data_IF_462776793996
#
_entry.id   IF_462776793996
#
_cell.length_a   1.000
_cell.length_b   1.000
_cell.length_c   1.000
_cell.angle_alpha   90.00
_cell.angle_beta   90.00
_cell.angle_gamma   90.00
#
_symmetry.space_group_name_H-M   'P 1'
#
loop_
_entity.id
_entity.type
_entity.pdbx_description
1 polymer ?
#
# COMPACT_ATOMS: atom_id res chain seq x y z
N UNK A 1 -15.89 11.60 22.57
CA UNK A 1 -17.68 11.04 22.02
C UNK A 1 -16.88 9.74 21.20
N UNK A 2 -17.52 8.59 22.17
CA UNK A 2 -17.48 6.86 21.01
C UNK A 2 -18.10 7.07 19.68
N UNK A 3 -17.73 7.38 18.75
CA UNK A 3 -18.34 7.07 17.14
C UNK A 3 -18.64 5.92 17.55
N UNK A 4 -20.48 6.25 17.15
CA UNK A 4 -21.45 4.93 17.22
C UNK A 4 -21.28 5.14 15.42
N UNK A 5 -20.83 3.97 15.24
CA UNK A 5 -20.78 3.23 13.62
C UNK A 5 -21.37 2.18 13.64
N UNK A 6 -22.32 2.30 12.68
CA UNK A 6 -23.61 1.45 12.39
C UNK A 6 -23.98 1.45 10.86
N UNK A 7 -24.50 0.74 10.17
CA UNK A 7 -24.72 0.81 9.00
C UNK A 7 -25.86 1.34 9.13
N UNK A 8 -26.42 2.05 7.21
CA UNK A 8 -27.76 2.99 7.37
C UNK A 8 -28.42 2.46 6.71
N UNK A 9 -29.46 2.71 6.68
CA UNK A 9 -30.37 1.94 5.44
C UNK A 9 -32.23 1.27 6.26
N UNK A 10 -32.48 0.10 5.61
CA UNK A 10 -34.20 -0.17 6.48
C UNK A 10 -33.64 -1.88 6.34
N UNK A 11 -34.75 -2.44 7.52
CA UNK A 11 -34.84 -3.64 7.79
C UNK A 11 -36.48 -3.60 7.51
N UNK A 12 -36.77 -4.92 6.74
CA UNK A 12 -37.92 -5.72 6.31
C UNK A 12 -37.70 -6.59 7.10
N UNK A 13 -39.12 -6.82 8.04
CA UNK A 13 -39.66 -7.68 8.89
C UNK A 13 -40.87 -7.75 9.52
N UNK A 14 -41.80 -8.98 9.28
CA UNK A 14 -43.32 -9.30 9.16
C UNK A 14 -43.92 -8.25 9.24
N UNK A 15 -43.78 -7.68 7.52
CA UNK A 15 -44.28 -6.90 7.11
C UNK A 15 -44.31 -5.18 7.29
N UNK A 16 -42.83 -4.64 8.43
CA UNK A 16 -42.76 -3.73 8.97
C UNK A 16 -41.73 -3.32 7.77
N UNK A 17 -41.65 -2.19 8.03
CA UNK A 17 -40.12 -1.69 7.91
C UNK A 17 -39.71 -0.82 8.48
N UNK A 18 -38.41 -1.04 9.19
CA UNK A 18 -37.79 -0.40 9.92
C UNK A 18 -36.69 0.48 9.50
N UNK A 19 -36.23 1.78 9.80
CA UNK A 19 -35.20 2.64 9.30
C UNK A 19 -34.07 2.19 10.28
N UNK A 20 -32.76 2.12 10.00
CA UNK A 20 -31.75 2.13 10.10
C UNK A 20 -30.78 3.33 10.02
N UNK A 21 -30.60 3.79 11.11
CA UNK A 21 -29.43 5.18 11.18
C UNK A 21 -28.12 4.86 11.95
N UNK A 22 -27.26 4.75 11.49
CA UNK A 22 -25.83 4.70 12.34
C UNK A 22 -25.77 3.35 13.27
N UNK A 23 -26.55 2.25 12.67
CA UNK A 23 -26.46 1.02 13.51
C UNK A 23 -28.05 1.14 14.55
N UNK A 24 -28.49 2.45 14.45
CA UNK A 24 -30.11 2.92 15.26
C UNK A 24 -31.12 2.26 14.76
N UNK A 25 -31.54 1.60 15.13
CA UNK A 25 -32.98 0.60 14.44
C UNK A 25 -34.17 1.27 15.20
N UNK A 26 -35.10 2.30 14.36
CA UNK A 26 -36.26 2.94 14.89
C UNK A 26 -37.54 2.24 13.93
N UNK A 27 -38.84 2.41 14.76
CA UNK A 27 -39.75 1.99 14.50
C UNK A 27 -41.02 3.32 14.89
N UNK A 28 -41.31 3.87 13.59
CA UNK A 28 -42.20 5.47 13.98
C UNK A 28 -41.40 6.03 14.73
N UNK A 29 -39.85 6.37 14.52
CA UNK A 29 -39.38 7.48 15.70
C UNK A 29 -39.11 6.88 16.85
N UNK A 30 -39.19 5.87 17.34
CA UNK A 30 -38.88 5.25 18.53
C UNK A 30 -37.74 4.35 18.67
N UNK A 31 -36.56 4.19 19.10
CA UNK A 31 -35.44 3.53 18.87
C UNK A 31 -35.73 1.86 19.49
N UNK A 32 -35.69 0.63 18.67
CA UNK A 32 -36.04 -0.43 19.04
C UNK A 32 -34.61 -1.83 18.95
N UNK A 33 -33.79 -0.79 18.97
CA UNK A 33 -32.50 -2.05 18.73
C UNK A 33 -30.87 -1.28 18.11
N UNK A 34 -30.02 -1.64 17.90
CA UNK A 34 -28.98 -1.74 17.27
C UNK A 34 -28.64 -2.84 16.62
N UNK A 35 -28.50 -2.43 15.32
CA UNK A 35 -27.57 -3.51 13.87
C UNK A 35 -26.59 -2.92 13.74
N UNK A 36 -25.40 -3.63 13.88
CA UNK A 36 -24.23 -4.03 13.61
C UNK A 36 -23.84 -4.41 12.31
N UNK A 37 -22.64 -3.97 11.54
CA UNK A 37 -22.56 -4.60 10.04
C UNK A 37 -22.13 -6.07 9.94
N UNK A 38 -21.72 -6.33 10.51
CA UNK A 38 -21.42 -7.94 11.09
C UNK A 38 -23.32 -9.03 10.69
N UNK A 39 -24.15 -7.73 10.77
CA UNK A 39 -25.78 -8.79 11.16
C UNK A 39 -25.84 -8.59 12.52
N UNK A 40 -25.19 -8.33 13.56
CA UNK A 40 -25.31 -8.74 15.18
C UNK A 40 -26.49 -7.69 15.34
N UNK A 41 -27.69 -8.14 15.86
CA UNK A 41 -28.48 -7.62 16.88
C UNK A 41 -28.45 -6.89 18.30
N UNK A 42 -28.56 -5.61 18.81
CA UNK A 42 -28.29 -5.52 20.28
C UNK A 42 -29.54 -4.92 20.90
N UNK A 43 -29.95 -5.05 22.19
CA UNK A 43 -30.84 -4.16 22.71
C UNK A 43 -32.32 -3.93 22.26
N UNK A 44 -32.71 -4.92 21.70
CA UNK A 44 -33.53 -5.17 21.05
C UNK A 44 -35.14 -5.12 21.26
N UNK A 45 -36.51 -4.43 20.80
CA UNK A 45 -37.52 -4.12 21.17
C UNK A 45 -38.41 -4.51 20.35
N UNK A 46 -39.82 -4.50 20.43
CA UNK A 46 -41.05 -4.25 19.71
C UNK A 46 -41.00 -5.45 18.80
N UNK A 47 -41.00 -4.83 17.76
CA UNK A 47 -41.69 -6.05 16.17
C UNK A 47 -40.45 -7.24 16.47
N UNK A 48 -39.25 -6.99 16.74
CA UNK A 48 -37.47 -7.47 16.64
C UNK A 48 -37.49 -8.53 17.94
N UNK A 49 -38.92 -8.26 19.13
CA UNK A 49 -38.72 -8.92 20.44
C UNK A 49 -37.85 -8.12 21.13
N UNK A 50 -37.80 -8.56 22.63
CA UNK A 50 -37.20 -8.25 23.97
C UNK A 50 -35.93 -8.98 23.82
N UNK A 51 -34.96 -8.38 23.76
CA UNK A 51 -33.44 -8.78 23.94
C UNK A 51 -32.62 -7.87 24.51
N UNK A 52 -31.75 -7.68 25.37
CA UNK A 52 -30.94 -7.10 26.10
C UNK A 52 -28.93 -7.89 25.44
N UNK A 53 -29.64 -9.27 25.27
CA UNK A 53 -28.04 -10.06 24.26
C UNK A 53 -28.06 -9.77 23.24
N UNK A 54 -26.43 -10.00 22.61
CA UNK A 54 -26.30 -9.70 21.08
C UNK A 54 -26.72 -11.03 20.67
N UNK A 55 -27.23 -10.96 19.45
CA UNK A 55 -27.84 -12.41 18.67
C UNK A 55 -28.15 -11.83 17.05
N UNK A 56 -27.55 -13.14 16.35
CA UNK A 56 -27.12 -12.74 14.56
C UNK A 56 -28.89 -12.67 14.14
N UNK A 57 -28.57 -11.68 13.24
CA UNK A 57 -29.78 -10.90 12.43
C UNK A 57 -30.67 -12.74 11.88
N UNK A 58 -29.78 -13.49 12.13
CA UNK A 58 -30.46 -14.85 11.18
C UNK A 58 -31.56 -16.07 12.53
N UNK A 59 -31.57 -15.03 13.41
CA UNK A 59 -32.18 -15.53 14.76
C UNK A 59 -33.63 -14.86 14.58
N UNK A 60 -34.22 -13.91 13.63
CA UNK A 60 -34.97 -13.41 13.25
C UNK A 60 -35.66 -14.21 11.85
N UNK A 61 -36.26 -15.35 11.62
CA UNK A 61 -36.40 -15.97 10.17
C UNK A 61 -37.60 -14.37 9.18
N UNK A 62 -36.72 -14.33 8.18
CA UNK A 62 -37.49 -13.58 7.42
C UNK A 62 -36.98 -12.00 7.42
N UNK A 63 -36.04 -11.89 8.35
CA UNK A 63 -35.37 -10.02 8.71
C UNK A 63 -34.60 -10.16 7.59
N UNK A 64 -34.03 -8.97 6.78
CA UNK A 64 -33.37 -8.90 6.13
C UNK A 64 -33.30 -6.97 6.00
N UNK A 65 -31.92 -6.78 5.58
CA UNK A 65 -31.60 -5.71 5.93
C UNK A 65 -30.89 -5.37 4.26
N UNK A 66 -30.74 -3.84 4.25
CA UNK A 66 -30.47 -3.46 2.47
C UNK A 66 -30.37 -1.75 3.19
N UNK A 67 -29.24 -1.37 2.67
CA UNK A 67 -28.60 -0.15 3.27
C UNK A 67 -26.73 0.01 2.89
N UNK A 68 -26.18 0.71 3.16
CA UNK A 68 -24.88 0.94 3.23
C UNK A 68 -23.56 1.03 4.39
N UNK A 69 -22.73 0.74 4.28
CA UNK A 69 -22.05 0.37 5.63
C UNK A 69 -21.61 1.51 6.14
N UNK A 70 -20.53 1.65 7.17
CA UNK A 70 -19.94 2.74 7.59
C UNK A 70 -19.27 3.16 6.73
N UNK A 71 -18.17 2.75 5.85
CA UNK A 71 -17.85 2.91 4.53
C UNK A 71 -18.55 3.75 2.73
N UNK A 72 -19.83 3.41 3.21
CA UNK A 72 -20.77 4.07 2.22
C UNK A 72 -20.69 2.83 1.27
N UNK A 73 -20.19 1.72 1.43
CA UNK A 73 -20.51 0.26 0.41
C UNK A 73 -21.91 -0.50 0.72
N UNK A 74 -22.44 -0.77 -0.43
CA UNK A 74 -23.60 -1.13 -0.39
C UNK A 74 -23.28 -2.32 0.54
N UNK A 75 -24.40 -2.90 1.60
CA UNK A 75 -24.48 -3.73 2.88
C UNK A 75 -26.04 -4.46 2.63
N UNK A 76 -26.05 -5.86 2.19
CA UNK A 76 -27.02 -6.92 2.09
C UNK A 76 -27.23 -7.42 3.31
N UNK A 77 -28.26 -8.00 4.23
CA UNK A 77 -28.04 -8.67 5.61
C UNK A 77 -29.83 -9.68 5.03
N UNK A 78 -29.17 -10.75 5.73
CA UNK A 78 -28.03 -11.81 5.55
C UNK A 78 -27.48 -11.85 3.90
N UNK A 79 -26.09 -11.92 4.11
CA UNK A 79 -24.82 -11.71 2.68
C UNK A 79 -25.70 -13.22 1.80
N UNK A 80 -25.93 -14.01 2.52
CA UNK A 80 -25.96 -16.01 1.41
C UNK A 80 -27.31 -16.08 2.44
N UNK A 81 -27.77 -16.65 1.48
CA UNK A 81 -29.21 -17.59 1.70
C UNK A 81 -28.67 -19.04 2.67
N UNK A 82 -27.07 -19.40 2.08
CA UNK A 82 -26.85 -20.76 2.60
C UNK A 82 -25.89 -21.05 3.53
N UNK A 83 -25.74 -20.06 4.20
CA UNK A 83 -24.79 -19.76 5.46
C UNK A 83 -23.55 -20.11 5.53
N UNK A 84 -22.61 -19.77 6.35
CA UNK A 84 -21.14 -19.15 5.88
C UNK A 84 -20.61 -20.33 7.43
N UNK A 85 -19.33 -20.08 7.42
CA UNK A 85 -18.23 -20.32 8.95
C UNK A 85 -18.82 -19.79 9.69
N UNK A 86 -18.47 -19.83 11.26
CA UNK A 86 -18.75 -19.07 12.40
C UNK A 86 -17.60 -19.35 13.28
N UNK A 87 -16.82 -18.71 13.81
CA UNK A 87 -15.94 -18.86 14.54
C UNK A 87 -14.89 -17.63 14.92
N UNK A 88 -13.38 -17.96 15.40
CA UNK A 88 -12.50 -16.92 14.97
C UNK A 88 -11.34 -16.76 13.88
N UNK A 89 -11.09 -15.90 13.92
CA UNK A 89 -10.19 -15.96 12.69
C UNK A 89 -9.00 -14.91 13.12
N UNK A 90 -7.75 -15.57 12.61
CA UNK A 90 -6.50 -14.45 12.86
C UNK A 90 -5.84 -14.04 11.41
N UNK A 91 -6.03 -13.01 11.52
CA UNK A 91 -5.44 -12.37 9.76
C UNK A 91 -3.97 -11.82 9.74
N UNK A 92 -2.69 -12.30 9.48
CA UNK A 92 -1.63 -11.52 10.11
C UNK A 92 -1.32 -11.00 11.42
N UNK A 93 -2.01 -11.94 12.38
CA UNK A 93 -1.87 -11.54 13.90
C UNK A 93 -2.96 -10.62 14.45
N UNK A 94 -3.81 -10.15 13.35
CA UNK A 94 -4.92 -9.37 14.02
C UNK A 94 -6.15 -10.14 13.82
N UNK A 95 -6.94 -10.15 15.20
CA UNK A 95 -8.34 -10.70 15.35
C UNK A 95 -9.67 -10.23 14.54
N UNK A 96 -9.95 -11.24 13.95
CA UNK A 96 -11.69 -11.16 14.03
C UNK A 96 -12.40 -12.06 14.06
N UNK A 97 -13.78 -12.13 13.77
CA UNK A 97 -14.78 -12.83 14.04
C UNK A 97 -15.34 -13.16 12.77
N UNK A 98 -15.99 -14.70 12.30
CA UNK A 98 -16.34 -14.83 11.52
C UNK A 98 -18.05 -15.36 11.90
N UNK A 99 -18.80 -14.58 11.20
CA UNK A 99 -20.34 -14.74 11.54
C UNK A 99 -21.06 -15.28 10.73
N UNK A 100 -21.66 -16.51 10.24
CA UNK A 100 -22.01 -16.83 9.46
C UNK A 100 -21.43 -16.54 8.05
N UNK A 101 -20.02 -16.65 7.73
CA UNK A 101 -18.98 -16.18 6.86
C UNK A 101 -19.14 -15.04 6.43
N UNK A 102 -19.66 -14.16 7.31
CA UNK A 102 -19.70 -12.97 7.12
C UNK A 102 -17.59 -12.04 8.49
N UNK A 103 -16.92 -11.68 7.63
CA UNK A 103 -15.79 -11.32 8.40
C UNK A 103 -15.90 -10.32 9.21
N UNK A 104 -15.73 -10.02 10.01
CA UNK A 104 -15.51 -8.61 10.78
C UNK A 104 -14.70 -8.15 12.11
N UNK A 105 -14.52 -7.25 12.20
CA UNK A 105 -13.49 -6.54 13.14
C UNK A 105 -14.20 -6.89 14.67
N UNK A 106 -13.62 -7.05 15.73
CA UNK A 106 -14.19 -6.92 17.07
C UNK A 106 -14.81 -5.99 17.65
N UNK A 107 -14.63 -5.00 16.95
CA UNK A 107 -15.93 -4.02 17.11
C UNK A 107 -17.55 -4.19 15.73
N UNK A 108 -18.09 -5.47 15.50
CA UNK A 108 -18.25 -5.48 14.28
C UNK A 108 -18.75 -4.93 13.38
N UNK A 109 -17.27 -4.27 12.55
CA UNK A 109 -17.10 -3.32 11.66
C UNK A 109 -16.87 -4.74 10.29
N UNK A 110 -17.82 -5.09 9.09
CA UNK A 110 -17.55 -5.82 8.41
C UNK A 110 -16.51 -5.34 7.21
N UNK A 111 -15.58 -6.39 7.29
CA UNK A 111 -14.06 -6.56 6.74
C UNK A 111 -14.21 -7.23 5.60
N UNK A 112 -15.31 -8.21 5.41
CA UNK A 112 -15.30 -9.32 3.97
C UNK A 112 -16.17 -10.37 4.60
N UNK A 113 -15.89 -11.26 3.23
CA UNK A 113 -16.70 -12.61 3.54
C UNK A 113 -15.49 -13.82 3.61
N UNK A 114 -15.89 -15.16 4.32
CA UNK A 114 -14.73 -15.96 4.82
C UNK A 114 -16.10 -17.22 4.33
N UNK A 115 -15.77 -17.87 3.58
CA UNK A 115 -16.41 -19.07 2.56
C UNK A 115 -16.03 -20.75 3.64
N UNK A 116 -16.88 -21.37 3.44
CA UNK A 116 -16.13 -22.88 3.92
C UNK A 116 -15.52 -23.31 2.67
N UNK A 117 -15.09 -22.96 1.77
CA UNK A 117 -13.78 -23.35 1.11
C UNK A 117 -12.35 -22.64 1.61
N UNK A 118 -12.78 -21.50 2.48
CA UNK A 118 -11.41 -21.08 2.73
C UNK A 118 -11.00 -19.78 1.80
N UNK A 119 -12.15 -19.57 1.03
CA UNK A 119 -11.70 -18.29 -0.21
C UNK A 119 -12.29 -16.98 1.39
N UNK A 120 -11.38 -16.22 1.02
CA UNK A 120 -11.47 -14.79 1.59
C UNK A 120 -11.67 -13.81 -0.11
N UNK A 121 -12.91 -12.91 0.45
CA UNK A 121 -13.09 -11.51 -0.25
C UNK A 121 -13.30 -10.78 0.76
N UNK A 122 -12.06 -9.46 0.20
CA UNK A 122 -12.51 -7.85 1.52
C UNK A 122 -12.81 -6.91 0.59
N UNK A 123 -13.45 -6.27 1.82
CA UNK A 123 -14.25 -5.00 1.31
C UNK A 123 -13.26 -3.70 1.85
N UNK A 124 -13.20 -3.15 0.90
CA UNK A 124 -12.04 -1.66 1.00
C UNK A 124 -13.19 -0.14 0.41
N UNK A 125 -13.59 0.04 1.30
CA UNK A 125 -14.50 1.68 1.43
C UNK A 125 -13.56 2.84 0.49
N UNK A 126 -12.17 2.42 0.34
CA UNK A 126 -11.02 2.99 -0.21
C UNK A 126 -11.31 3.11 -1.95
N UNK A 127 -11.75 1.74 -2.68
CA UNK A 127 -12.02 1.17 -3.34
C UNK A 127 -13.59 1.09 -3.72
N UNK A 128 -14.00 1.58 -4.99
CA UNK A 128 -15.34 1.55 -5.46
C UNK A 128 -15.81 0.18 -5.74
N UNK A 129 -14.99 -0.35 -6.14
CA UNK A 129 -15.44 -1.69 -6.42
C UNK A 129 -16.10 -3.06 -5.41
N UNK A 130 -15.89 -2.69 -3.97
CA UNK A 130 -16.76 -3.08 -3.24
C UNK A 130 -15.80 -4.39 -2.36
N UNK A 131 -15.77 -4.96 -3.43
CA UNK A 131 -14.86 -6.82 -2.82
C UNK A 131 -13.85 -7.08 -3.65
N UNK A 132 -12.78 -7.63 -3.04
CA UNK A 132 -11.88 -8.05 -3.39
C UNK A 132 -11.64 -9.37 -3.07
N UNK A 133 -11.53 -10.76 -4.42
CA UNK A 133 -11.18 -12.18 -3.99
C UNK A 133 -9.72 -11.92 -3.26
N UNK A 134 -9.44 -12.93 -2.49
CA UNK A 134 -8.30 -13.18 -2.37
C UNK A 134 -7.38 -14.24 -2.93
N UNK A 135 -6.56 -14.12 -3.25
CA UNK A 135 -6.02 -14.95 -4.21
C UNK A 135 -4.81 -15.62 -3.62
N UNK A 136 -3.08 -16.72 -4.00
CA UNK A 136 -2.48 -17.42 -2.88
C UNK A 136 -1.28 -15.83 -3.37
N UNK A 137 -0.89 -14.57 -4.13
CA UNK A 137 -0.49 -13.72 -3.74
C UNK A 137 -0.78 -12.59 -2.93
N UNK A 138 -1.80 -12.39 -3.06
CA UNK A 138 -2.82 -11.29 -2.33
C UNK A 138 -2.75 -11.83 -0.43
N UNK A 139 -2.95 -13.05 0.09
CA UNK A 139 -3.93 -13.40 1.13
C UNK A 139 -2.40 -13.48 1.81
N UNK A 140 -2.71 -12.68 3.26
CA UNK A 140 -1.75 -12.68 4.34
C UNK A 140 -1.96 -14.37 5.13
N UNK A 141 -1.14 -14.57 5.67
CA UNK A 141 -1.31 -15.28 6.86
C UNK A 141 -2.75 -15.53 7.38
N UNK A 142 -3.73 -16.71 7.64
CA UNK A 142 -4.46 -16.98 8.13
C UNK A 142 -5.34 -18.26 8.67
N UNK A 143 -5.29 -18.00 9.68
CA UNK A 143 -5.93 -19.14 10.88
C UNK A 143 -6.91 -19.03 10.88
N UNK A 144 -8.01 -19.98 10.79
CA UNK A 144 -9.57 -19.72 11.92
C UNK A 144 -9.42 -21.42 12.55
N UNK A 145 -10.45 -20.82 13.77
CA UNK A 145 -10.83 -21.87 14.08
C UNK A 145 -12.75 -22.18 14.56
N UNK A 146 -13.41 -23.00 14.14
CA UNK A 146 -14.96 -22.42 14.22
C UNK A 146 -15.32 -23.66 14.09
N UNK A 147 -17.00 -23.58 13.36
CA UNK A 147 -17.62 -24.75 12.44
C UNK A 147 -18.36 -24.11 11.39
N UNK A 148 -18.08 -25.43 10.20
CA UNK A 148 -18.95 -24.67 8.99
C UNK A 148 -19.84 -24.76 8.52
N UNK A 149 -20.67 -23.83 7.90
CA UNK A 149 -22.06 -23.96 7.97
C UNK A 149 -23.22 -24.74 8.11
N UNK A 150 -22.38 -26.29 7.85
CA UNK A 150 -22.66 -27.41 8.09
C UNK A 150 -22.63 -27.83 9.38
N UNK A 151 -22.40 -26.96 10.61
CA UNK A 151 -22.33 -27.47 12.35
C UNK A 151 -21.03 -28.44 12.03
N UNK A 152 -20.15 -28.69 10.87
CA UNK A 152 -18.53 -29.12 11.59
C UNK A 152 -18.02 -28.71 12.10
N UNK A 153 -17.19 -28.79 13.23
CA UNK A 153 -15.39 -27.96 13.24
C UNK A 153 -14.58 -28.47 12.02
N UNK A 154 -14.30 -27.34 11.97
CA UNK A 154 -13.35 -27.06 10.92
C UNK A 154 -12.22 -25.82 11.33
N UNK A 155 -10.89 -26.46 11.07
CA UNK A 155 -9.62 -25.41 11.19
C UNK A 155 -9.09 -25.36 10.06
N UNK A 156 -9.07 -24.12 9.60
CA UNK A 156 -8.67 -23.43 8.15
C UNK A 156 -6.78 -22.44 8.55
N UNK A 157 -5.98 -23.37 8.21
CA UNK A 157 -5.09 -22.63 7.74
C UNK A 157 -4.33 -21.96 6.73
N UNK A 158 -3.88 -20.87 6.25
CA UNK A 158 -3.57 -20.41 4.71
C UNK A 158 -2.44 -19.68 5.64
N UNK A 159 -1.05 -20.44 5.60
CA UNK A 159 0.42 -19.55 5.68
C UNK A 159 0.77 -19.62 4.16
N UNK A 160 0.44 -18.23 4.34
CA UNK A 160 1.04 -17.62 2.95
C UNK A 160 2.50 -17.91 2.01
N UNK A 161 2.55 -18.77 1.93
CA UNK A 161 3.58 -20.00 1.75
C UNK A 161 4.35 -19.21 0.35
N UNK A 162 5.61 -18.43 1.40
CA UNK A 162 7.00 -18.12 0.96
C UNK A 162 7.40 -19.87 0.10
N UNK A 163 8.03 -20.42 -1.06
CA UNK A 163 8.84 -21.34 -0.74
C UNK A 163 10.64 -20.74 0.06
N UNK A 164 10.74 -19.86 1.05
CA UNK A 164 11.81 -18.73 1.23
C UNK A 164 11.16 -18.26 2.11
N UNK A 165 10.47 -18.30 3.48
CA UNK A 165 10.24 -18.01 4.78
C UNK A 165 10.98 -18.17 5.41
N UNK A 166 11.59 -17.11 6.81
CA UNK A 166 12.22 -17.20 7.89
C UNK A 166 11.49 -17.18 8.65
N UNK A 167 11.09 -17.08 9.95
CA UNK A 167 10.65 -16.94 11.10
C UNK A 167 10.62 -15.62 12.02
N UNK A 168 11.84 -15.47 11.40
CA UNK A 168 12.57 -13.97 12.60
C UNK A 168 12.14 -12.61 11.45
N UNK A 169 11.51 -12.62 10.70
CA UNK A 169 11.58 -11.75 9.83
C UNK A 169 10.52 -10.80 9.80
N UNK A 170 9.51 -9.37 9.74
CA UNK A 170 8.59 -8.87 9.41
C UNK A 170 8.39 -9.20 7.82
N UNK A 171 7.27 -8.83 7.66
CA UNK A 171 6.55 -9.01 6.26
C UNK A 171 7.28 -8.04 5.42
N UNK A 172 7.36 -6.94 5.32
CA UNK A 172 8.03 -5.79 4.63
C UNK A 172 9.75 -6.51 4.70
N UNK A 173 10.56 -6.99 5.64
CA UNK A 173 11.84 -7.78 5.15
C UNK A 173 11.23 -8.82 4.06
N UNK A 174 10.59 -9.25 3.89
CA UNK A 174 10.14 -10.51 3.26
C UNK A 174 9.83 -10.61 2.25
N UNK A 175 9.34 -9.61 1.65
CA UNK A 175 9.09 -8.61 0.09
C UNK A 175 10.09 -8.22 -0.48
N UNK A 176 10.90 -7.80 0.76
CA UNK A 176 12.25 -6.60 0.27
C UNK A 176 13.11 -7.78 -0.40
N UNK A 177 13.12 -8.88 0.47
CA UNK A 177 13.75 -10.58 0.09
C UNK A 177 14.02 -10.30 -1.30
N UNK A 178 12.80 -10.46 -1.85
CA UNK A 178 12.46 -11.32 -3.12
C UNK A 178 12.84 -10.06 -3.88
N UNK A 179 12.67 -8.92 -3.79
CA UNK A 179 13.36 -8.06 -4.92
C UNK A 179 14.60 -7.80 -5.14
N UNK A 180 15.75 -8.30 -3.97
CA UNK A 180 16.74 -8.24 -3.98
C UNK A 180 17.63 -9.91 -3.88
N UNK A 181 17.89 -10.05 -4.97
CA UNK A 181 18.76 -11.28 -5.32
C UNK A 181 19.91 -11.22 -4.11
N UNK A 182 20.11 -12.34 -3.39
CA UNK A 182 21.64 -12.17 -2.02
C UNK A 182 21.14 -11.41 -1.09
N UNK A 183 20.07 -11.40 -0.88
CA UNK A 183 19.34 -10.04 0.45
C UNK A 183 20.40 -10.95 1.55
N UNK A 184 20.31 -12.33 1.80
CA UNK A 184 20.47 -12.74 2.45
C UNK A 184 21.83 -12.65 3.01
N UNK A 185 23.39 -12.57 1.78
CA UNK A 185 24.52 -12.34 1.67
C UNK A 185 24.42 -10.91 1.93
N UNK A 186 23.64 -10.23 2.55
CA UNK A 186 24.12 -8.32 2.64
C UNK A 186 24.32 -8.35 4.60
N UNK A 187 25.20 -7.75 4.30
CA UNK A 187 25.39 -7.28 6.14
C UNK A 187 24.26 -6.35 6.57
N UNK A 188 24.71 -6.66 8.32
CA UNK A 188 23.28 -6.03 8.80
C UNK A 188 23.03 -4.60 8.64
N UNK A 189 24.07 -3.78 8.20
CA UNK A 189 23.98 -2.74 7.72
C UNK A 189 23.21 -2.29 6.37
N UNK A 190 23.47 -3.07 5.29
CA UNK A 190 23.04 -3.03 4.37
C UNK A 190 21.39 -3.45 4.30
N UNK A 191 21.26 -4.50 5.30
CA UNK A 191 19.82 -4.98 5.10
C UNK A 191 19.21 -4.04 6.00
N UNK A 192 19.66 -2.99 7.00
CA UNK A 192 18.55 -2.08 7.34
C UNK A 192 18.53 -0.94 6.29
N UNK A 193 19.83 -0.49 5.36
CA UNK A 193 19.34 0.42 4.64
C UNK A 193 18.33 0.44 3.31
N UNK A 194 18.49 -1.10 3.13
CA UNK A 194 17.38 -2.14 2.20
C UNK A 194 15.71 -1.61 2.82
N UNK A 195 15.75 -2.36 4.17
CA UNK A 195 14.48 -2.15 4.47
C UNK A 195 14.23 -0.89 5.17
N UNK A 196 14.92 0.52 5.09
CA UNK A 196 14.45 1.37 5.95
C UNK A 196 13.98 2.57 4.47
N UNK A 197 14.26 1.92 3.28
CA UNK A 197 14.46 2.86 1.86
C UNK A 197 12.90 2.12 1.11
N UNK A 198 12.85 1.09 1.66
CA UNK A 198 12.22 0.14 0.86
C UNK A 198 10.50 -0.32 1.22
N UNK A 199 10.46 0.35 2.82
CA UNK A 199 9.60 -0.30 3.39
C UNK A 199 7.73 0.48 3.11
N UNK A 200 8.21 1.35 2.76
CA UNK A 200 6.81 2.21 2.32
C UNK A 200 6.25 1.35 0.89
N UNK A 201 6.74 1.39 0.08
CA UNK A 201 6.48 0.48 -1.52
C UNK A 201 6.36 -0.63 -1.00
N UNK A 202 6.79 -1.57 -0.06
CA UNK A 202 6.19 -3.13 0.60
C UNK A 202 4.84 -2.95 1.32
N UNK A 203 4.98 -2.23 2.29
CA UNK A 203 3.70 -1.80 2.73
C UNK A 203 2.31 -1.07 2.30
N UNK A 204 2.71 -0.57 1.19
CA UNK A 204 1.84 -0.25 0.60
C UNK A 204 1.25 -1.16 -1.00
N UNK A 205 2.20 -2.55 -1.28
CA UNK A 205 1.67 -3.41 -2.12
C UNK A 205 2.11 -3.33 -3.09
N UNK A 206 2.72 -1.83 -3.63
CA UNK A 206 3.70 -1.19 -5.03
C UNK A 206 4.95 -2.03 -5.55
N UNK A 207 5.49 -2.86 -4.40
CA UNK A 207 6.90 -3.38 -4.51
C UNK A 207 6.19 -4.47 -5.21
N UNK A 208 5.50 -4.70 -5.50
CA UNK A 208 4.71 -6.57 -5.07
C UNK A 208 4.36 -6.68 -7.37
N UNK A 209 4.17 -5.16 -7.60
CA UNK A 209 3.69 -4.98 -8.65
C UNK A 209 4.16 -5.41 -10.08
N UNK A 210 5.53 -4.97 -9.43
CA UNK A 210 6.64 -5.48 -10.24
C UNK A 210 6.74 -7.22 -10.24
N UNK A 211 6.57 -7.56 -11.14
CA UNK A 211 6.01 -9.57 -11.09
C UNK A 211 7.45 -10.26 -11.37
N UNK A 212 7.36 -11.13 -10.58
CA UNK A 212 8.04 -12.65 -10.59
C UNK A 212 9.00 -12.99 -11.86
N UNK A 213 8.37 -12.72 -12.71
CA UNK A 213 8.71 -12.91 -14.66
C UNK A 213 9.52 -11.22 -14.99
N UNK A 214 9.47 -10.53 -14.36
CA UNK A 214 9.81 -8.92 -15.11
C UNK A 214 10.64 -8.32 -14.69
N UNK A 215 10.78 -9.22 -13.24
CA UNK A 215 12.78 -9.10 -12.98
C UNK A 215 13.07 -8.93 -11.06
N UNK A 216 14.29 -9.34 -11.12
CA UNK A 216 14.64 -9.11 -9.36
C UNK A 216 16.03 -8.62 -9.81
N UNK A 217 16.27 -7.66 -8.35
CA UNK A 217 17.39 -6.87 -8.48
C UNK A 217 18.63 -7.67 -7.68
N UNK A 218 19.22 -7.82 -8.60
CA UNK A 218 20.77 -8.42 -8.82
C UNK A 218 22.20 -7.63 -8.13
N UNK A 219 23.11 -8.31 -7.48
CA UNK A 219 24.47 -7.57 -7.16
C UNK A 219 25.08 -7.78 -7.77
N UNK A 220 25.62 -6.84 -9.02
CA UNK A 220 26.47 -7.36 -10.04
C UNK A 220 27.50 -6.18 -10.41
N UNK A 221 28.41 -6.95 -11.24
CA UNK A 221 29.84 -5.96 -11.70
C UNK A 221 29.24 -5.22 -12.66
N UNK A 222 28.39 -4.07 -12.83
CA UNK A 222 27.95 -3.64 -13.87
C UNK A 222 28.32 -2.13 -13.81
N UNK A 223 29.08 -1.75 -14.50
CA UNK A 223 29.96 -0.36 -14.65
C UNK A 223 28.54 0.63 -14.66
N UNK A 224 28.16 1.85 -14.12
CA UNK A 224 27.47 2.26 -14.79
C UNK A 224 27.78 2.93 -16.47
N UNK A 225 26.44 2.75 -16.86
CA UNK A 225 26.46 2.39 -18.54
C UNK A 225 25.10 3.20 -19.34
N UNK A 226 24.85 4.42 -18.82
CA UNK A 226 23.78 4.56 -19.72
C UNK A 226 22.04 3.77 -19.76
N UNK A 227 21.17 4.23 -18.77
CA UNK A 227 19.91 3.50 -18.89
C UNK A 227 19.15 4.24 -20.61
N UNK A 228 20.02 4.85 -21.66
CA UNK A 228 19.53 4.56 -22.89
C UNK A 228 20.52 3.75 -23.73
N UNK A 229 21.14 2.77 -23.12
CA UNK A 229 21.77 1.45 -23.97
C UNK A 229 21.84 0.26 -23.60
N UNK A 230 21.94 0.11 -22.39
CA UNK A 230 21.57 -1.71 -21.78
C UNK A 230 19.87 -1.68 -21.98
N UNK A 231 19.05 -2.14 -23.02
CA UNK A 231 18.22 -2.84 -22.80
C UNK A 231 17.50 -3.55 -21.44
N UNK A 232 17.12 -2.50 -20.58
CA UNK A 232 16.53 -3.09 -19.44
C UNK A 232 15.31 -3.77 -19.92
N UNK A 233 15.29 -5.16 -20.65
CA UNK A 233 14.27 -5.99 -20.82
C UNK A 233 13.58 -7.72 -20.64
N UNK A 234 14.49 -7.30 -19.45
CA UNK A 234 14.34 -8.33 -17.97
C UNK A 234 14.10 -7.76 -16.79
N UNK A 235 13.90 -6.37 -16.46
CA UNK A 235 13.95 -6.01 -15.17
C UNK A 235 14.47 -6.12 -14.00
N UNK A 236 15.66 -6.61 -14.30
CA UNK A 236 16.47 -6.92 -13.53
C UNK A 236 17.69 -5.64 -12.86
N UNK A 237 17.07 -4.93 -11.86
CA UNK A 237 18.10 -3.79 -11.72
C UNK A 237 19.36 -4.16 -11.25
N UNK A 238 20.59 -3.61 -11.94
CA UNK A 238 22.07 -4.45 -10.89
C UNK A 238 22.88 -3.57 -10.34
N UNK A 239 23.03 -3.41 -9.50
CA UNK A 239 23.46 -2.73 -8.79
C UNK A 239 25.22 -2.55 -8.77
N UNK A 240 25.86 -1.63 -8.82
CA UNK A 240 27.30 -1.75 -9.18
C UNK A 240 27.30 -1.84 -7.11
N UNK A 241 28.29 -2.97 -6.76
CA UNK A 241 28.80 -3.12 -5.39
C UNK A 241 29.33 -1.90 -4.62
N UNK A 242 30.18 -1.43 -5.17
CA UNK A 242 30.80 -0.19 -4.44
C UNK A 242 30.47 0.81 -4.63
N UNK A 243 29.80 1.23 -5.54
CA UNK A 243 28.64 2.13 -5.42
C UNK A 243 27.40 1.89 -4.05
N UNK A 244 26.86 0.78 -4.36
CA UNK A 244 26.01 0.16 -3.07
C UNK A 244 26.94 0.67 -2.13
N UNK A 245 27.86 0.37 -1.51
CA UNK A 245 28.68 0.05 -0.13
C UNK A 245 28.87 1.45 -0.21
N UNK A 246 29.22 2.41 -0.94
CA UNK A 246 30.04 3.70 -0.45
C UNK A 246 28.26 4.32 -0.51
N UNK A 247 27.07 4.06 -1.18
CA UNK A 247 25.71 5.00 -0.37
C UNK A 247 25.31 4.27 0.30
N UNK A 248 25.39 3.31 1.27
CA UNK A 248 25.23 2.73 2.47
C UNK A 248 26.08 3.57 3.33
N UNK A 249 27.30 3.95 3.53
CA UNK A 249 28.31 5.18 4.00
C UNK A 249 27.68 5.96 4.17
N UNK A 250 27.52 6.48 2.65
CA UNK A 250 27.08 7.91 2.98
C UNK A 250 25.83 8.01 3.31
N UNK A 251 24.17 7.07 3.33
CA UNK A 251 23.27 7.39 3.90
C UNK A 251 23.33 7.31 5.59
N UNK A 252 24.38 6.48 5.97
CA UNK A 252 24.64 6.09 7.92
C UNK A 252 24.94 6.77 8.14
N UNK A 253 25.96 8.33 7.25
CA UNK A 253 26.97 8.98 8.21
C UNK A 253 26.05 10.44 7.85
N UNK A 254 24.78 10.95 6.80
CA UNK A 254 24.47 11.91 6.33
C UNK A 254 23.59 12.51 6.24
N UNK A 255 22.62 10.93 5.94
CA UNK A 255 21.19 10.71 6.03
C UNK A 255 20.85 10.41 4.47
N UNK A 256 19.86 10.86 3.66
CA UNK A 256 18.93 10.69 2.53
C UNK A 256 19.34 11.80 1.53
N UNK A 257 19.96 13.00 2.30
CA UNK A 257 20.38 13.68 1.41
C UNK A 257 21.13 14.50 1.67
N UNK A 258 22.67 14.15 1.30
CA UNK A 258 23.99 14.95 1.66
C UNK A 258 24.68 15.71 0.66
N UNK A 259 25.21 16.24 0.91
CA UNK A 259 26.18 17.36 -0.08
C UNK A 259 28.01 16.58 0.45
N UNK A 260 28.56 16.54 -0.55
CA UNK A 260 29.89 16.45 -0.45
C UNK A 260 30.39 17.96 -0.89
N UNK A 261 31.75 18.28 0.03
CA UNK A 261 32.86 19.14 -0.34
C UNK A 261 33.58 18.73 -1.46
N UNK A 262 33.40 18.84 -2.32
CA UNK A 262 34.59 19.01 -3.46
C UNK A 262 33.85 19.08 -4.71
N UNK A 263 34.00 20.57 -5.08
CA UNK A 263 33.99 21.24 -6.32
C UNK A 263 35.59 21.57 -7.01
N UNK A 264 35.87 21.43 -8.17
CA UNK A 264 36.91 21.76 -8.23
C UNK A 264 37.63 23.46 -8.11
N UNK A 265 36.18 24.21 -7.56
CA UNK A 265 36.70 25.78 -7.27
C UNK A 265 35.70 25.24 -6.26
N UNK A 266 36.09 25.94 -4.87
CA UNK A 266 36.13 26.24 -3.26
C UNK A 266 34.63 26.39 -2.87
N UNK A 267 33.86 27.10 -3.79
CA UNK A 267 32.64 27.36 -3.84
C UNK A 267 31.59 26.45 -4.37
N UNK A 268 31.90 25.63 -4.87
CA UNK A 268 30.57 24.38 -5.01
C UNK A 268 30.94 23.49 -4.31
N UNK A 269 29.53 22.81 -3.66
CA UNK A 269 29.42 21.36 -3.40
C UNK A 269 28.90 20.48 -4.24
N UNK A 270 29.14 19.55 -4.20
CA UNK A 270 28.09 18.00 -5.01
C UNK A 270 27.00 17.91 -4.09
N UNK A 271 26.01 18.35 -4.59
CA UNK A 271 24.40 17.23 -3.98
C UNK A 271 24.05 16.23 -4.60
N UNK A 272 23.90 15.24 -3.32
CA UNK A 272 23.78 13.67 -3.70
C UNK A 272 22.68 13.09 -3.05
N UNK A 273 21.91 12.10 -3.67
CA UNK A 273 20.83 11.45 -3.13
C UNK A 273 21.00 10.12 -2.77
N UNK A 274 21.17 9.78 -1.61
CA UNK A 274 22.04 8.79 -0.77
C UNK A 274 21.01 7.28 -1.26
N UNK A 275 20.32 7.40 -1.62
CA UNK A 275 19.26 6.63 -2.18
C UNK A 275 19.17 5.63 -3.53
N UNK A 276 20.47 5.00 -4.06
CA UNK A 276 20.24 4.27 -5.31
C UNK A 276 19.45 2.87 -4.77
N UNK A 277 19.17 1.93 -4.02
CA UNK A 277 17.66 1.42 -3.91
C UNK A 277 16.70 1.56 -4.66
N UNK A 278 16.23 2.45 -3.87
CA UNK A 278 14.81 3.43 -4.59
C UNK A 278 14.61 3.70 -5.26
N UNK A 279 16.24 4.24 -6.32
CA UNK A 279 15.97 4.71 -7.17
C UNK A 279 16.05 3.90 -8.69
N UNK A 280 16.68 2.65 -8.77
CA UNK A 280 16.57 1.51 -9.60
C UNK A 280 15.32 0.98 -9.03
N UNK A 281 14.20 0.81 -8.47
CA UNK A 281 13.20 0.29 -8.06
C UNK A 281 12.16 1.09 -9.10
N UNK A 282 12.60 3.03 -8.73
CA UNK A 282 11.65 3.55 -9.51
C UNK A 282 11.46 3.47 -11.30
N UNK A 283 12.86 3.35 -11.39
CA UNK A 283 12.93 2.47 -13.29
C UNK A 283 12.24 1.65 -13.88
N UNK A 284 12.05 0.54 -12.49
CA UNK A 284 11.21 -0.74 -12.54
C UNK A 284 9.37 -0.28 -12.47
N UNK A 285 9.66 0.85 -12.04
CA UNK A 285 7.89 1.08 -11.61
C UNK A 285 7.07 2.19 -12.50
N UNK A 286 8.21 2.49 -13.38
CA UNK A 286 7.93 3.71 -14.46
C UNK A 286 7.19 2.54 -15.15
N UNK A 287 7.25 1.71 -15.71
CA UNK A 287 7.19 0.26 -16.86
C UNK A 287 5.71 -0.05 -15.98
N UNK A 288 5.04 -0.03 -14.89
CA UNK A 288 3.71 -0.35 -14.65
C UNK A 288 3.23 1.06 -14.72
N UNK A 289 3.25 2.04 -14.89
CA UNK A 289 2.67 3.30 -15.03
C UNK A 289 1.40 3.07 -16.67
N UNK A 290 0.34 4.09 -16.42
CA UNK A 290 -0.24 3.90 -17.83
C UNK A 290 0.48 5.26 -18.76
N UNK A 291 0.33 5.16 -19.69
CA UNK A 291 0.62 5.79 -20.99
C UNK A 291 0.79 7.32 -20.74
N UNK A 292 -0.82 7.63 -19.94
CA UNK A 292 -1.33 9.12 -19.75
C UNK A 292 -0.52 9.18 -18.09
N UNK A 293 0.11 8.81 -17.25
CA UNK A 293 0.81 9.50 -16.57
C UNK A 293 2.05 9.51 -16.95
N UNK A 294 2.66 8.32 -18.07
CA UNK A 294 4.13 8.92 -18.23
C UNK A 294 4.46 10.14 -19.28
N UNK A 295 3.22 10.07 -19.84
CA UNK A 295 3.25 11.52 -20.45
C UNK A 295 2.74 12.86 -19.71
N UNK A 296 2.04 12.67 -18.42
CA UNK A 296 1.85 13.90 -17.52
C UNK A 296 3.36 13.85 -17.05
N UNK A 297 4.03 12.80 -16.90
CA UNK A 297 5.38 13.25 -16.34
C UNK A 297 6.70 13.94 -16.97
N UNK A 298 6.56 13.22 -18.20
CA UNK A 298 7.10 13.78 -19.38
C UNK A 298 7.02 15.52 -19.48
N UNK A 299 5.79 15.82 -19.44
CA UNK A 299 5.02 17.33 -19.15
C UNK A 299 5.97 18.11 -18.24
N UNK A 300 5.61 17.16 -17.10
CA UNK A 300 6.19 17.88 -15.77
C UNK A 300 7.81 18.10 -15.86
N UNK A 301 8.25 17.00 -16.26
CA UNK A 301 9.92 17.07 -16.80
C UNK A 301 10.22 18.08 -17.48
N UNK A 302 9.85 18.40 -18.54
CA UNK A 302 10.43 19.49 -19.38
C UNK A 302 9.79 21.05 -19.07
N UNK A 303 8.69 21.06 -18.52
CA UNK A 303 8.37 22.20 -17.71
C UNK A 303 9.58 22.56 -16.68
N UNK A 304 9.76 21.94 -15.53
CA UNK A 304 10.88 22.02 -14.84
C UNK A 304 12.76 21.42 -14.97
N UNK A 305 13.04 20.74 -16.07
CA UNK A 305 14.13 21.28 -16.89
C UNK A 305 14.24 22.54 -17.33
N UNK A 306 13.33 23.11 -17.81
CA UNK A 306 13.59 24.69 -18.40
C UNK A 306 13.60 25.32 -17.59
N UNK A 307 12.91 25.63 -16.43
CA UNK A 307 13.02 26.52 -15.08
C UNK A 307 14.59 26.46 -14.62
N UNK A 308 15.30 24.50 -14.52
CA UNK A 308 16.59 24.85 -13.64
C UNK A 308 17.29 25.14 -14.56
N UNK A 309 17.31 24.97 -15.89
CA UNK A 309 18.65 25.75 -17.06
C UNK A 309 18.60 27.27 -17.00
N UNK A 310 17.27 27.89 -16.47
CA UNK A 310 17.61 29.25 -16.23
C UNK A 310 17.85 29.85 -15.05
N UNK A 311 17.78 28.58 -13.83
CA UNK A 311 18.25 28.82 -12.63
C UNK A 311 19.58 28.75 -11.76
N UNK A 312 20.10 27.33 -12.47
CA UNK A 312 20.98 26.45 -11.80
C UNK A 312 22.06 26.04 -13.15
N UNK A 313 22.43 26.97 -14.17
CA UNK A 313 23.38 26.63 -15.06
C UNK A 313 24.54 26.34 -14.47
N UNK A 314 24.83 24.98 -15.28
CA UNK A 314 25.86 24.16 -14.87
C UNK A 314 26.96 25.30 -15.58
N UNK A 315 28.56 25.72 -14.76
CA UNK A 315 29.81 25.75 -15.06
C UNK A 315 30.13 24.91 -16.85
N UNK A 316 30.32 25.69 -17.69
CA UNK A 316 30.69 25.26 -18.92
C UNK A 316 31.99 24.01 -18.62
N UNK A 317 32.66 24.47 -17.37
CA UNK A 317 33.75 23.24 -16.88
C UNK A 317 33.88 22.64 -16.28
N UNK A 318 32.48 21.97 -15.89
CA UNK A 318 31.69 21.06 -14.70
C UNK A 318 31.35 20.17 -15.98
N UNK A 319 32.08 19.15 -16.61
CA UNK A 319 31.35 17.87 -17.08
C UNK A 319 30.78 16.78 -16.23
N UNK A 320 30.30 15.95 -16.48
CA UNK A 320 29.35 14.73 -16.12
C UNK A 320 28.14 15.18 -15.26
N UNK A 321 27.62 14.33 -14.57
CA UNK A 321 26.10 14.39 -14.45
C UNK A 321 25.68 14.61 -13.13
N UNK A 322 27.03 14.87 -12.42
CA UNK A 322 26.69 14.96 -10.49
C UNK A 322 25.97 16.57 -10.75
N UNK A 323 25.18 16.67 -9.85
CA UNK A 323 24.54 18.14 -9.22
C UNK A 323 25.67 19.17 -8.71
N UNK A 324 25.78 20.14 -8.90
CA UNK A 324 26.91 20.92 -8.68
C UNK A 324 25.99 22.36 -8.21
N UNK A 325 25.82 22.98 -7.04
CA UNK A 325 25.14 23.84 -6.62
C UNK A 325 26.37 24.83 -5.59
N UNK A 326 26.08 26.01 -5.50
CA UNK A 326 26.85 27.19 -4.59
C UNK A 326 26.05 26.47 -3.00
N UNK A 327 27.03 26.82 -2.04
CA UNK A 327 26.81 26.37 -0.21
C UNK A 327 25.41 27.15 -0.16
N UNK A 328 24.80 28.50 -1.06
CA UNK A 328 23.92 29.50 -0.58
C UNK A 328 22.83 28.56 -1.42
N UNK A 329 22.99 28.31 -2.09
CA UNK A 329 21.63 27.63 -3.08
C UNK A 329 21.62 26.08 -3.05
N UNK A 330 21.96 25.08 -2.29
CA UNK A 330 21.77 24.21 -2.05
C UNK A 330 20.08 23.70 -1.33
N UNK A 331 19.95 24.82 -0.55
CA UNK A 331 18.54 24.96 0.32
C UNK A 331 17.23 25.22 -1.01
N UNK A 332 17.71 25.93 -2.16
CA UNK A 332 17.04 26.34 -3.21
C UNK A 332 17.26 25.56 -4.45
N UNK A 333 17.91 24.42 -4.32
CA UNK A 333 18.00 23.22 -5.30
C UNK A 333 16.49 22.66 -5.85
N UNK A 334 16.63 22.46 -7.15
CA UNK A 334 15.55 21.68 -8.43
C UNK A 334 15.92 20.10 -7.94
N UNK A 335 14.93 19.33 -8.01
CA UNK A 335 14.53 17.94 -8.18
C UNK A 335 15.01 17.69 -9.65
N UNK A 336 15.05 18.37 -10.58
CA UNK A 336 15.69 18.12 -11.97
C UNK A 336 16.92 18.64 -12.21
N UNK A 337 17.79 18.74 -11.24
CA UNK A 337 19.46 19.12 -11.45
C UNK A 337 20.08 18.23 -11.55
N UNK A 338 21.82 18.25 -12.08
CA UNK A 338 22.21 17.26 -12.31
C UNK A 338 22.26 15.67 -12.99
N UNK A 339 22.01 14.26 -12.25
CA UNK A 339 22.22 13.29 -12.83
C UNK A 339 20.21 13.49 -13.24
N UNK A 340 19.20 13.79 -12.79
CA UNK A 340 17.77 13.87 -12.83
C UNK A 340 17.69 14.94 -14.40
N UNK A 341 18.85 15.08 -14.73
CA UNK A 341 18.54 16.78 -16.07
C UNK A 341 19.15 15.72 -17.07
N UNK A 342 19.34 14.29 -16.87
CA UNK A 342 19.87 13.57 -18.41
C UNK A 342 18.64 13.17 -19.26
N UNK A 343 17.61 12.46 -18.16
CA UNK A 343 16.47 12.23 -19.05
C UNK A 343 14.94 12.01 -18.27
N UNK A 344 13.79 12.11 -18.77
CA UNK A 344 12.96 11.90 -18.05
C UNK A 344 12.84 10.60 -16.89
N UNK A 345 13.61 9.84 -16.97
CA UNK A 345 13.55 8.24 -16.65
C UNK A 345 14.34 8.86 -15.07
N UNK A 346 15.31 9.29 -15.37
CA UNK A 346 16.01 9.71 -14.34
C UNK A 346 15.63 10.49 -13.81
N UNK A 347 14.97 11.50 -14.15
CA UNK A 347 13.79 12.38 -12.80
C UNK A 347 12.88 11.50 -12.25
N UNK A 348 12.12 10.75 -13.13
CA UNK A 348 11.05 10.20 -12.22
C UNK A 348 11.68 9.02 -11.17
N UNK A 349 12.80 8.73 -11.55
CA UNK A 349 13.85 8.00 -10.39
C UNK A 349 13.93 8.32 -9.07
N UNK A 350 14.66 9.33 -9.05
CA UNK A 350 14.91 10.37 -8.46
C UNK A 350 13.93 10.91 -7.46
N UNK A 351 12.99 10.93 -8.14
CA UNK A 351 11.62 11.49 -6.94
C UNK A 351 11.03 10.11 -6.63
N UNK A 352 10.77 9.12 -7.09
CA UNK A 352 10.71 7.93 -6.30
C UNK A 352 11.42 7.41 -5.24
N UNK A 353 12.80 7.90 -5.53
CA UNK A 353 14.15 7.23 -4.54
C UNK A 353 13.58 8.62 -3.21
N UNK A 354 13.41 9.72 -3.61
CA UNK A 354 13.03 10.86 -2.75
C UNK A 354 11.89 10.36 -1.74
N UNK A 355 10.95 10.28 -2.65
CA UNK A 355 9.37 9.96 -2.10
C UNK A 355 9.64 9.22 -1.21
N UNK A 356 10.65 7.81 -0.98
CA UNK A 356 10.62 6.46 -0.36
C UNK A 356 10.94 6.62 0.81
N UNK A 357 11.50 7.88 1.90
CA UNK A 357 11.80 8.28 2.91
C UNK A 357 10.92 8.94 3.27
N UNK A 358 10.37 9.50 4.55
CA UNK A 358 9.71 10.45 5.17
C UNK A 358 11.05 11.92 5.15
N UNK A 359 12.06 12.10 5.29
CA UNK A 359 12.71 13.02 5.55
C UNK A 359 12.94 13.52 4.19
N UNK A 360 13.09 12.72 3.39
CA UNK A 360 13.42 13.39 1.73
C UNK A 360 11.96 13.51 1.20
N UNK A 361 10.92 12.93 1.44
CA UNK A 361 9.59 12.89 1.07
C UNK A 361 9.10 14.91 0.79
N UNK A 362 9.04 15.06 2.47
CA UNK A 362 8.45 16.52 2.40
C UNK A 362 9.70 17.51 1.63
N UNK A 363 11.03 17.00 1.22
CA UNK A 363 11.47 18.22 0.54
C UNK A 363 11.54 17.89 -0.75
N UNK A 364 10.71 16.60 -1.07
CA UNK A 364 10.35 16.60 -2.71
C UNK A 364 9.21 17.48 -2.91
N UNK A 365 7.98 17.35 -1.48
CA UNK A 365 7.04 18.13 -1.40
C UNK A 365 7.22 19.54 -1.40
N UNK A 366 8.48 20.14 -1.11
CA UNK A 366 8.39 21.04 -1.04
C UNK A 366 9.14 21.91 -2.62
N UNK A 367 10.00 21.06 -3.49
CA UNK A 367 10.67 21.66 -4.35
C UNK A 367 10.00 21.17 -5.54
N UNK A 368 8.96 20.06 -5.32
CA UNK A 368 8.42 19.76 -6.28
C UNK A 368 6.98 18.99 -6.09
N UNK A 369 6.15 19.77 -5.58
CA UNK A 369 4.68 19.46 -5.24
C UNK A 369 3.97 18.64 -6.14
N UNK A 370 3.71 18.98 -6.88
CA UNK A 370 3.16 18.03 -7.98
C UNK A 370 3.34 16.89 -8.35
N UNK A 371 4.64 16.46 -8.71
CA UNK A 371 5.20 15.00 -8.82
C UNK A 371 5.09 14.31 -6.98
N UNK A 372 5.70 15.04 -6.17
CA UNK A 372 5.25 14.33 -4.84
C UNK A 372 3.38 14.01 -4.73
N UNK A 373 2.60 14.68 -5.09
CA UNK A 373 1.24 14.41 -5.10
C UNK A 373 0.86 13.36 -5.96
N UNK A 374 1.64 13.32 -7.55
CA UNK A 374 1.54 12.24 -8.01
C UNK A 374 2.09 10.70 -7.18
N UNK A 375 2.78 11.06 -7.05
CA UNK A 375 3.41 9.72 -6.31
C UNK A 375 2.79 9.76 -5.01
N UNK A 376 1.85 10.43 -3.88
CA UNK A 376 1.09 10.04 -3.24
C UNK A 376 0.24 9.44 -3.76
N UNK A 377 -0.98 9.70 -5.10
CA UNK A 377 -1.54 9.32 -5.70
C UNK A 377 -1.38 7.68 -6.04
N UNK A 378 0.08 7.75 -6.35
CA UNK A 378 0.15 6.25 -7.23
C UNK A 378 0.33 5.16 -5.73
N UNK A 379 -0.01 5.94 -4.44
CA UNK A 379 0.24 4.79 -2.81
C UNK A 379 -1.05 4.77 -2.88
N UNK A 380 -2.08 6.08 -2.54
CA UNK A 380 -2.97 5.82 -2.05
C UNK A 380 -4.37 5.63 -2.84
N UNK A 381 -4.55 5.82 -4.16
CA UNK A 381 -5.51 5.07 -5.28
C UNK A 381 -4.82 5.04 -6.86
N UNK A 382 -3.80 3.81 -6.65
CA UNK A 382 -2.86 3.12 -7.70
C UNK A 382 -3.55 3.42 -8.92
N UNK A 383 -4.81 2.24 -9.01
CA UNK A 383 -6.18 2.37 -10.15
C UNK A 383 -5.94 3.36 -11.44
N UNK A 384 -5.92 5.21 -10.86
CA UNK A 384 -5.49 6.04 -11.28
C UNK A 384 -4.29 6.53 -12.11
N UNK A 385 -3.33 5.42 -12.19
CA UNK A 385 -2.03 5.34 -12.41
C UNK A 385 -1.42 4.42 -13.06
N UNK A 386 -1.44 3.48 -12.42
CA UNK A 386 -0.79 2.16 -12.83
C UNK A 386 -1.73 1.58 -14.20
N UNK A 387 -1.57 0.46 -14.62
CA UNK A 387 -1.82 -0.30 -16.09
C UNK A 387 -3.38 -1.07 -14.85
N UNK A 388 -4.06 -1.61 -16.03
CA UNK A 388 -5.64 -1.80 -15.58
C UNK A 388 -5.61 -3.39 -15.50
N UNK A 389 -3.73 -4.14 -15.91
CA UNK A 389 -4.16 -5.06 -15.84
C UNK A 389 -3.32 -5.71 -14.46
N UNK A 390 -2.79 -4.52 -13.50
CA UNK A 390 -2.15 -4.29 -12.17
C UNK A 390 -3.61 -4.13 -11.27
N UNK A 391 -4.63 -3.45 -11.56
CA UNK A 391 -5.42 -2.85 -10.46
C UNK A 391 -5.83 -3.82 -9.94
N UNK A 392 -6.90 -4.86 -10.05
CA UNK A 392 -7.32 -5.78 -9.35
C UNK A 392 -6.58 -6.43 -7.98
N UNK A 393 -5.24 -6.58 -8.43
CA UNK A 393 -4.44 -7.75 -7.91
C UNK A 393 -3.71 -6.55 -6.98
N UNK A 394 -3.56 -5.42 -7.02
CA UNK A 394 -3.14 -4.51 -6.02
C UNK A 394 -3.90 -3.93 -5.05
N UNK A 395 -4.96 -4.14 -5.44
CA UNK A 395 -6.56 -2.85 -4.18
C UNK A 395 -6.81 -4.42 -3.92
N UNK A 396 -6.34 -5.60 -4.04
CA UNK A 396 -6.47 -7.05 -3.65
C UNK A 396 -5.34 -6.50 -2.44
N UNK A 397 -4.46 -6.70 -2.71
CA UNK A 397 -3.13 -7.05 -1.79
C UNK A 397 -3.34 -5.71 -0.86
N UNK A 398 -3.76 -4.56 -1.53
CA UNK A 398 -3.63 -3.20 -0.13
C UNK A 398 -4.92 -3.28 0.61
N UNK A 399 -5.77 -3.84 0.33
CA UNK A 399 -6.92 -4.36 1.35
C UNK A 399 -6.84 -5.19 2.13
N UNK A 400 -5.40 -6.40 1.51
CA UNK A 400 -4.95 -7.12 2.49
C UNK A 400 -3.93 -6.88 3.65
N UNK A 401 -3.17 -6.04 2.80
CA UNK A 401 -2.05 -5.40 3.84
C UNK A 401 -2.79 -4.25 5.08
N UNK A 402 -3.69 -3.20 4.26
CA UNK A 402 -4.55 -2.80 5.77
C UNK A 402 -5.31 -3.79 6.56
N UNK A 403 -6.13 -5.03 6.38
CA UNK A 403 -7.18 -5.80 7.34
C UNK A 403 -5.58 -6.04 8.12
N UNK A 404 -4.39 -6.67 7.82
CA UNK A 404 -3.09 -7.31 8.52
C UNK A 404 -2.52 -6.52 9.13
N UNK A 405 -3.05 -5.12 9.30
CA UNK A 405 -2.18 -3.68 10.06
C UNK A 405 -0.45 -3.44 9.70
N UNK A 406 -0.29 -3.73 8.29
CA UNK A 406 1.03 -3.43 7.66
C UNK A 406 1.00 -2.11 6.64
N UNK A 407 -0.38 -1.80 6.25
CA UNK A 407 -0.87 -0.51 5.58
C UNK A 407 -1.07 0.41 6.46
N UNK A 408 -0.99 1.36 6.90
CA UNK A 408 -1.33 2.40 7.88
C UNK A 408 -1.20 4.02 7.76
N UNK A 409 -2.11 5.13 7.54
CA UNK A 409 -1.98 5.99 7.33
C UNK A 409 -0.71 6.94 7.47
N UNK A 410 -0.22 6.73 8.60
CA UNK A 410 1.09 6.90 8.78
C UNK A 410 2.37 6.74 8.00
N UNK A 411 2.31 5.51 7.18
CA UNK A 411 3.10 5.19 6.67
C UNK A 411 3.41 6.12 5.54
N UNK A 412 2.83 7.17 5.01
CA UNK A 412 2.47 8.48 3.82
C UNK A 412 2.50 9.64 4.50
N UNK A 413 2.75 10.07 5.84
CA UNK A 413 2.95 11.36 6.51
C UNK A 413 3.73 11.61 7.61
#
# INVERSE_FOLDING_TARGET
MQKINGPSGFIEYAGAMLVVDYGKVYQDGTPVGFLFEDGYLKDTSGPLGLSDQLRPIEALPGLTFRGIDTSGLALKLPLANHGGPTGDLTYNGIRLHVVNGRLATLDHRLVGVFGDDGVLCLRDGAAKDGEFRLDEVTQLNTLFQGNKSDGKPWTHEFNRQPTLYRKDRSYAENEIIRYFMGFDALSTVQKRYVLETMTLWAASGILQVVRKSEGDASLGNVKHGAAGVTAVRTGNATFDKEEFDRDVVHYNQRGPHFTVGRGPNLDLVEVRLSLVVPHEFGHQLEFTLTQAAQDHITEMYNQRRKTCEKVHALPPHIAGYSEFLRKDQVERRHFVSGYSKSSMHEYWAECVAAFSVKGSREILKQFDPEMHALLTRLVVKPQSILRIVLHETTAALQASLKLGGEYTDDLLF
#
